data_IF_117090877835
#
_entry.id   IF_117090877835
#
_cell.length_a   1.000
_cell.length_b   1.000
_cell.length_c   1.000
_cell.angle_alpha   90.00
_cell.angle_beta   90.00
_cell.angle_gamma   90.00
#
_symmetry.space_group_name_H-M   'P 1'
#
loop_
_entity.id
_entity.type
_entity.pdbx_description
1 polymer ?
#
# COMPACT_ATOMS: atom_id res chain seq x y z
N UNK A 1 -3.70 13.77 16.23
CA UNK A 1 -3.02 15.08 16.03
C UNK A 1 -2.81 15.43 14.61
N UNK A 2 -2.94 16.54 13.92
CA UNK A 2 -2.67 16.30 12.56
C UNK A 2 -1.47 16.44 12.34
N UNK A 3 -0.68 15.46 10.82
CA UNK A 3 0.56 15.13 10.83
C UNK A 3 0.88 15.46 9.63
N UNK A 4 2.00 16.02 9.07
CA UNK A 4 2.15 16.48 7.43
C UNK A 4 3.00 14.78 6.95
N UNK A 5 2.08 14.72 5.58
CA UNK A 5 2.31 13.95 4.80
C UNK A 5 4.04 12.99 4.87
N UNK A 6 4.65 13.95 4.81
CA UNK A 6 6.40 13.93 5.17
C UNK A 6 6.26 12.96 6.55
N UNK A 7 5.78 13.47 7.83
CA UNK A 7 5.88 13.01 9.31
C UNK A 7 5.36 11.61 8.70
N UNK A 8 4.36 11.32 8.20
CA UNK A 8 3.70 9.95 8.53
C UNK A 8 4.77 9.04 7.12
N UNK A 9 5.16 9.56 6.04
CA UNK A 9 6.44 8.66 5.35
C UNK A 9 7.78 8.07 6.27
N UNK A 10 8.11 9.33 7.02
CA UNK A 10 9.30 9.33 8.22
C UNK A 10 9.05 8.50 9.28
N UNK A 11 7.69 8.77 9.65
CA UNK A 11 7.30 7.53 10.52
C UNK A 11 7.02 5.92 10.70
N UNK A 12 6.15 5.83 8.85
CA UNK A 12 6.11 4.22 8.45
C UNK A 12 7.63 3.90 8.49
N UNK A 13 8.67 4.67 7.86
CA UNK A 13 10.12 4.13 7.22
C UNK A 13 10.75 3.79 8.59
N UNK A 14 10.95 4.70 9.69
CA UNK A 14 11.17 4.55 10.76
C UNK A 14 11.05 3.28 11.73
N UNK A 15 9.41 3.04 11.32
CA UNK A 15 8.73 1.82 12.11
C UNK A 15 9.53 0.65 11.69
N UNK A 16 9.52 0.23 10.33
CA UNK A 16 9.77 -0.84 9.51
C UNK A 16 11.53 -0.63 9.52
N UNK A 17 12.16 0.36 9.53
CA UNK A 17 13.48 -0.18 10.41
C UNK A 17 13.84 -0.86 11.65
N UNK A 18 13.21 0.17 12.67
CA UNK A 18 12.79 -0.64 14.16
C UNK A 18 13.05 -1.74 14.20
N UNK A 19 11.52 -2.79 13.25
CA UNK A 19 11.83 -3.83 13.28
C UNK A 19 12.55 -4.81 12.69
N UNK A 20 13.43 -4.48 12.33
CA UNK A 20 14.22 -5.16 11.28
C UNK A 20 13.57 -5.43 9.66
N UNK A 21 12.69 -4.70 9.23
CA UNK A 21 12.14 -4.57 7.85
C UNK A 21 12.38 -3.32 7.13
N UNK A 22 13.81 -2.53 7.23
CA UNK A 22 14.10 -1.62 6.52
C UNK A 22 14.03 -1.89 4.93
N UNK A 23 14.66 -3.22 4.80
CA UNK A 23 14.36 -3.14 2.91
C UNK A 23 12.80 -3.14 2.31
N UNK A 24 11.82 -3.00 3.03
CA UNK A 24 10.97 -2.96 2.32
C UNK A 24 10.18 -0.95 2.73
N UNK A 25 10.67 -0.50 2.90
CA UNK A 25 10.49 0.86 3.40
C UNK A 25 10.44 1.56 2.09
N UNK A 26 11.34 1.32 1.19
CA UNK A 26 11.24 2.02 -0.42
C UNK A 26 9.93 1.94 -1.02
N UNK A 27 9.37 0.68 -0.73
CA UNK A 27 7.54 1.03 -1.00
C UNK A 27 6.77 1.20 -0.02
N UNK A 28 6.89 0.83 1.09
CA UNK A 28 5.88 0.98 1.85
C UNK A 28 5.56 2.77 2.93
N UNK A 29 6.58 2.90 2.80
CA UNK A 29 6.33 3.96 3.65
C UNK A 29 6.05 5.33 2.47
N UNK A 30 6.59 5.56 1.34
CA UNK A 30 5.31 5.99 0.63
C UNK A 30 4.17 6.01 -0.09
N UNK A 31 3.76 4.87 0.36
CA UNK A 31 2.42 3.69 -0.15
C UNK A 31 1.18 4.47 1.32
N UNK A 32 2.37 3.67 2.72
CA UNK A 32 1.25 4.60 3.72
C UNK A 32 0.71 5.83 3.68
N UNK A 33 2.00 6.89 3.39
CA UNK A 33 1.55 8.75 3.45
C UNK A 33 0.41 8.33 2.13
N UNK A 34 0.66 8.00 1.18
CA UNK A 34 -0.15 8.16 -0.11
C UNK A 34 -1.63 7.29 0.33
N UNK A 35 -2.03 6.61 0.94
CA UNK A 35 -3.19 5.81 1.74
C UNK A 35 -3.53 7.00 2.92
N UNK A 36 -3.31 7.55 3.98
CA UNK A 36 -3.34 8.50 4.65
C UNK A 36 -3.65 9.44 4.16
N UNK A 37 -2.83 10.12 2.87
CA UNK A 37 -3.40 11.66 2.16
C UNK A 37 -4.77 11.04 1.67
N UNK A 38 -5.21 10.58 1.15
CA UNK A 38 -6.47 9.91 0.70
C UNK A 38 -7.75 9.09 1.66
N UNK A 39 -7.84 9.31 2.70
CA UNK A 39 -8.14 9.06 3.56
C UNK A 39 -8.56 7.36 3.91
N UNK A 40 -7.45 6.60 3.71
CA UNK A 40 -7.64 5.45 3.99
C UNK A 40 -6.17 5.14 5.09
N UNK A 41 -6.60 3.95 5.70
CA UNK A 41 -5.72 3.70 7.31
C UNK A 41 -4.56 2.89 7.21
N UNK A 42 -3.52 3.56 6.33
CA UNK A 42 -2.13 3.08 5.94
C UNK A 42 -1.36 2.36 7.18
N UNK A 43 -1.30 3.57 8.20
CA UNK A 43 -0.51 2.88 9.64
C UNK A 43 -0.90 2.17 10.09
N UNK A 44 -2.55 2.00 10.11
CA UNK A 44 -2.90 0.79 11.11
C UNK A 44 -3.00 -0.51 10.27
N UNK A 45 -2.45 -0.51 9.03
CA UNK A 45 -2.51 -1.82 8.07
C UNK A 45 -1.30 -2.20 8.23
N UNK A 46 -0.18 -1.02 7.99
CA UNK A 46 0.89 -1.37 8.32
C UNK A 46 1.79 -2.02 9.99
N UNK A 47 0.68 -1.33 10.91
CA UNK A 47 0.76 -1.90 12.56
C UNK A 47 0.31 -3.19 12.21
N UNK A 48 -0.78 -3.63 12.09
CA UNK A 48 -1.23 -5.09 11.77
C UNK A 48 -0.21 -5.94 11.02
N UNK A 49 0.36 -5.61 9.72
CA UNK A 49 1.19 -6.25 8.79
C UNK A 49 2.33 -6.63 9.57
N UNK A 50 3.87 -5.71 10.48
CA UNK A 50 4.27 -5.81 11.53
C UNK A 50 4.03 -6.80 12.54
N UNK A 51 2.82 -7.03 12.74
CA UNK A 51 2.54 -8.05 13.54
C UNK A 51 2.51 -9.53 12.99
N UNK A 52 2.68 -9.55 11.62
CA UNK A 52 2.82 -11.01 10.73
C UNK A 52 3.82 -11.14 11.09
N UNK A 53 4.00 -13.11 10.72
CA UNK A 53 5.00 -13.23 10.66
C UNK A 53 5.72 -13.07 9.42
N UNK A 54 7.11 -13.33 9.57
CA UNK A 54 8.04 -13.16 8.17
C UNK A 54 7.42 -14.39 7.11
N UNK A 55 7.04 -14.66 5.73
CA UNK A 55 7.10 -15.34 4.94
C UNK A 55 7.79 -15.31 3.76
N UNK A 56 8.86 -15.69 3.43
CA UNK A 56 9.37 -15.73 2.52
C UNK A 56 8.25 -16.49 1.23
N UNK A 57 7.94 -15.84 0.03
CA UNK A 57 7.05 -16.06 -0.87
C UNK A 57 7.90 -16.25 -2.19
N UNK A 58 8.01 -17.38 -3.29
CA UNK A 58 8.25 -16.92 -4.67
C UNK A 58 6.39 -16.43 -5.29
N UNK A 59 6.30 -15.68 -5.88
CA UNK A 59 4.96 -14.99 -6.49
C UNK A 59 5.43 -15.31 -8.33
N UNK A 60 4.36 -16.02 -8.64
CA UNK A 60 4.20 -17.01 -9.73
C UNK A 60 2.91 -16.53 -10.36
N UNK A 61 2.61 -16.19 -11.61
CA UNK A 61 1.42 -16.04 -12.47
C UNK A 61 1.49 -17.14 -13.01
N UNK A 62 -0.12 -17.60 -12.43
CA UNK A 62 -0.90 -19.13 -12.73
C UNK A 62 -1.82 -18.82 -14.38
N UNK A 63 -2.58 -20.06 -14.64
CA UNK A 63 -3.80 -19.42 -15.43
C UNK A 63 -4.87 -19.04 -14.60
N UNK A 64 -4.79 -19.11 -13.07
CA UNK A 64 -6.11 -18.42 -12.42
C UNK A 64 -5.79 -16.81 -11.82
N UNK A 65 -4.33 -15.98 -12.26
CA UNK A 65 -4.21 -15.07 -11.62
C UNK A 65 -2.72 -14.79 -10.74
N UNK A 66 -2.40 -14.14 -10.22
CA UNK A 66 -1.48 -14.24 -8.78
C UNK A 66 -1.96 -14.61 -7.48
N UNK A 67 -1.13 -15.87 -6.90
CA UNK A 67 -1.25 -15.79 -5.84
C UNK A 67 -0.41 -14.96 -4.58
N UNK A 68 -0.95 -14.41 -3.72
CA UNK A 68 0.10 -13.76 -2.92
C UNK A 68 0.38 -14.87 -1.57
N UNK A 69 -1.02 -15.49 -1.57
CA UNK A 69 -0.20 -16.65 -0.46
C UNK A 69 -0.88 -16.24 1.00
N UNK A 70 -2.00 -14.69 1.24
CA UNK A 70 -1.94 -14.52 2.68
C UNK A 70 -0.80 -13.76 2.98
N UNK A 71 0.24 -13.31 2.21
CA UNK A 71 1.05 -12.09 2.85
C UNK A 71 1.00 -10.86 2.60
N UNK A 72 1.70 -10.02 3.23
CA UNK A 72 1.02 -8.93 3.37
C UNK A 72 1.57 -8.20 1.93
N UNK A 73 0.59 -7.21 1.72
CA UNK A 73 1.08 -6.44 0.06
C UNK A 73 2.36 -5.12 0.64
N UNK A 74 2.46 -4.78 2.81
CA UNK A 74 3.38 -4.25 2.58
C UNK A 74 4.86 -4.87 2.35
N UNK A 75 4.91 -6.13 2.38
CA UNK A 75 6.33 -6.82 2.22
C UNK A 75 6.25 -7.43 0.83
N UNK A 76 5.21 -7.24 0.02
CA UNK A 76 5.69 -8.07 -1.65
C UNK A 76 5.13 -7.25 -2.49
N UNK A 77 4.38 -6.05 -2.17
CA UNK A 77 3.70 -5.18 -2.87
C UNK A 77 4.95 -4.19 -4.07
N UNK A 78 6.27 -4.20 -3.97
CA UNK A 78 7.09 -4.00 -4.80
C UNK A 78 6.86 -5.03 -5.86
N UNK A 79 6.98 -6.35 -5.85
CA UNK A 79 7.13 -7.41 -6.27
C UNK A 79 5.75 -8.00 -7.36
N UNK A 80 4.91 -7.74 -6.47
CA UNK A 80 3.30 -7.67 -7.42
C UNK A 80 3.53 -6.53 -8.49
N UNK A 81 3.66 -5.35 -7.84
CA UNK A 81 3.44 -4.42 -8.83
C UNK A 81 4.60 -4.23 -9.78
N UNK A 82 6.24 -5.03 -9.80
CA UNK A 82 6.95 -5.31 -11.47
C UNK A 82 6.41 -6.19 -11.84
N UNK A 83 5.34 -7.34 -11.38
CA UNK A 83 4.99 -8.46 -11.89
C UNK A 83 3.56 -8.09 -12.98
N UNK A 84 2.86 -7.08 -12.55
CA UNK A 84 2.02 -6.20 -12.61
C UNK A 84 2.17 -5.65 -14.17
N UNK A 85 3.22 -4.82 -13.98
CA UNK A 85 3.97 -3.80 -15.19
C UNK A 85 4.47 -5.13 -16.23
N UNK A 86 4.89 -6.36 -16.06
CA UNK A 86 5.13 -7.27 -16.66
C UNK A 86 4.30 -7.76 -17.57
N UNK A 87 2.99 -8.07 -17.04
CA UNK A 87 1.99 -8.67 -17.73
C UNK A 87 1.08 -7.99 -18.15
N UNK A 88 0.83 -7.07 -17.63
CA UNK A 88 -0.11 -5.92 -17.43
C UNK A 88 -1.51 -6.09 -16.65
N UNK A 89 -2.59 -6.89 -16.91
CA UNK A 89 -3.48 -7.10 -15.84
C UNK A 89 -3.44 -8.25 -15.22
N UNK A 90 -3.48 -8.34 -13.93
CA UNK A 90 -3.52 -9.18 -12.81
C UNK A 90 -4.52 -9.73 -12.20
N UNK A 91 -5.16 -10.86 -11.93
CA UNK A 91 -6.07 -11.13 -10.87
C UNK A 91 -5.32 -11.29 -9.55
N UNK A 92 -5.37 -10.76 -8.79
CA UNK A 92 -4.74 -11.08 -7.05
C UNK A 92 -6.00 -12.01 -6.46
N UNK A 93 -5.47 -13.16 -6.00
CA UNK A 93 -6.17 -13.96 -4.77
C UNK A 93 -5.06 -14.37 -3.32
N UNK A 94 -5.68 -14.43 -2.26
CA UNK A 94 -5.37 -14.57 -1.18
C UNK A 94 -4.55 -13.34 -0.82
N UNK A 95 -5.20 -12.21 -1.03
CA UNK A 95 -4.19 -10.65 -0.79
C UNK A 95 -4.73 -10.40 0.75
N UNK A 96 -3.98 -9.67 1.24
CA UNK A 96 -3.70 -9.25 2.71
C UNK A 96 -3.28 -7.66 2.35
N UNK A 97 -3.13 -6.85 3.00
CA UNK A 97 -3.71 -5.40 3.24
C UNK A 97 -3.33 -4.99 1.96
N UNK A 98 -4.23 -5.33 0.72
CA UNK A 98 -3.95 -4.95 -0.54
C UNK A 98 -4.31 -3.86 -0.71
N UNK A 99 -4.63 -2.64 0.07
CA UNK A 99 -4.41 -1.42 -0.47
C UNK A 99 -3.12 -0.17 -0.40
N UNK A 100 -2.05 -1.22 0.07
CA UNK A 100 -0.74 -1.03 -0.54
C UNK A 100 -0.15 -0.69 -2.09
N UNK A 101 -1.30 -1.75 -2.76
CA UNK A 101 -0.79 -1.44 -4.07
C UNK A 101 -1.52 -0.12 -4.98
N UNK A 102 -2.50 0.42 -4.13
CA UNK A 102 -3.05 1.84 -4.91
C UNK A 102 -2.56 2.85 -5.41
N UNK A 103 -1.39 3.12 -4.77
CA UNK A 103 -0.61 4.23 -5.04
C UNK A 103 0.19 3.88 -6.61
N UNK A 104 0.52 2.68 -6.52
CA UNK A 104 1.51 1.66 -7.85
C UNK A 104 0.63 2.22 -8.66
N UNK A 105 -0.60 0.80 -8.78
CA UNK A 105 -2.07 1.09 -9.74
C UNK A 105 -1.85 2.37 -10.64
N UNK A 106 -2.25 3.11 -9.45
CA UNK A 106 -3.29 4.77 -9.72
C UNK A 106 -2.26 5.26 -10.80
N UNK A 107 -0.63 5.27 -10.33
CA UNK A 107 0.50 6.12 -11.44
C UNK A 107 0.77 5.55 -12.58
N UNK A 108 0.68 3.94 -12.43
CA UNK A 108 1.27 3.00 -13.55
C UNK A 108 0.21 3.14 -14.53
N UNK A 109 -1.46 3.12 -14.08
CA UNK A 109 -2.53 2.92 -14.82
C UNK A 109 -2.76 1.91 -15.17
N UNK A 110 -2.66 0.71 -13.82
CA UNK A 110 -2.83 -0.73 -14.77
C UNK A 110 -4.16 -1.34 -13.30
N UNK A 111 -4.44 -2.29 -14.19
CA UNK A 111 -5.80 -2.94 -13.20
C UNK A 111 -5.13 -4.37 -12.22
N UNK A 112 -5.67 -3.79 -11.00
CA UNK A 112 -5.55 -4.85 -10.05
C UNK A 112 -6.82 -5.63 -9.39
N UNK A 113 -7.11 -6.63 -9.81
CA UNK A 113 -8.63 -7.38 -9.59
C UNK A 113 -8.29 -7.54 -8.01
N UNK A 114 -8.55 -7.20 -7.02
CA UNK A 114 -8.77 -7.88 -5.96
C UNK A 114 -10.33 -7.89 -5.37
N UNK A 115 -11.05 -8.72 -4.42
CA UNK A 115 -12.06 -9.13 -4.01
C UNK A 115 -12.16 -8.38 -2.74
N UNK A 116 -11.59 -7.52 -2.27
CA UNK A 116 -11.88 -6.43 -0.95
C UNK A 116 -13.00 -5.69 -0.91
N UNK A 117 -13.07 -4.99 -2.57
CA UNK A 117 -14.19 -3.92 -2.40
C UNK A 117 -14.30 -4.09 -4.03
N UNK A 118 -16.10 -3.67 -4.03
CA UNK A 118 -16.46 -3.64 -5.62
C UNK A 118 -16.34 -2.03 -6.08
N UNK A 119 -15.92 -1.25 -5.30
CA UNK A 119 -15.22 -0.03 -5.98
C UNK A 119 -13.78 0.12 -6.29
N UNK A 120 -13.28 -1.49 -6.18
CA UNK A 120 -11.97 -1.81 -6.65
C UNK A 120 -11.45 -1.94 -8.10
N UNK A 121 -12.55 -1.33 -9.04
CA UNK A 121 -12.40 -1.46 -10.73
C UNK A 121 -10.92 -0.97 -10.89
N UNK A 122 -9.82 -0.29 -10.16
CA UNK A 122 -8.83 -0.26 -10.50
C UNK A 122 -8.09 -1.14 -11.68
N UNK A 123 -7.73 0.35 -12.82
CA UNK A 123 -7.46 -0.18 -14.66
C UNK A 123 -8.58 -0.57 -15.27
N UNK A 124 -9.23 1.38 -15.20
CA UNK A 124 -9.50 0.76 -16.63
C UNK A 124 -8.80 2.33 -17.27
N UNK A 125 -8.58 2.48 -18.78
CA UNK A 125 -8.08 3.74 -19.28
C UNK A 125 -8.61 4.83 -18.69
N UNK A 126 -7.75 5.48 -17.26
CA UNK A 126 -7.94 6.62 -16.70
C UNK A 126 -7.01 7.69 -16.94
N UNK A 127 -7.92 9.28 -17.50
CA UNK A 127 -6.95 10.16 -18.09
C UNK A 127 -6.21 11.13 -17.21
N UNK A 128 -6.65 10.44 -15.88
CA UNK A 128 -6.14 11.45 -14.83
C UNK A 128 -5.91 10.32 -13.43
N UNK A 129 -5.18 10.72 -11.90
CA UNK A 129 -5.22 10.07 -10.70
C UNK A 129 -6.19 10.90 -10.27
N UNK A 130 -7.54 10.11 -10.04
CA UNK A 130 -8.81 10.56 -8.79
C UNK A 130 -8.51 11.44 -7.53
N UNK A 131 -7.03 10.97 -7.25
CA UNK A 131 -6.75 11.35 -5.95
C UNK A 131 -6.05 12.58 -5.49
N UNK A 132 -5.52 13.06 -6.82
CA UNK A 132 -4.86 14.44 -6.97
C UNK A 132 -5.55 15.87 -6.30
N UNK A 133 -6.98 15.89 -6.42
CA UNK A 133 -7.18 16.98 -5.05
C UNK A 133 -7.36 16.59 -3.54
N UNK A 134 -7.29 15.47 -3.32
CA UNK A 134 -7.06 15.14 -2.07
C UNK A 134 -5.84 15.24 -1.44
N UNK A 135 -5.04 14.20 -1.84
CA UNK A 135 -3.69 14.31 -1.83
C UNK A 135 -2.82 16.07 -1.43
N UNK A 136 -3.15 17.00 -2.70
CA UNK A 136 -3.29 18.35 -2.74
C UNK A 136 -3.66 19.45 -1.25
N UNK A 137 -5.06 18.74 -1.04
CA UNK A 137 -5.50 19.48 0.52
C UNK A 137 -4.55 18.42 1.79
N UNK A 138 -4.35 17.19 1.62
CA UNK A 138 -3.58 16.48 2.84
C UNK A 138 -2.30 17.14 2.77
N UNK A 139 -1.48 17.44 1.47
CA UNK A 139 -0.21 18.16 1.13
C UNK A 139 -0.47 19.42 2.21
N UNK A 140 -1.36 20.39 2.13
CA UNK A 140 -1.51 21.57 2.70
C UNK A 140 -1.84 21.81 3.75
N UNK A 141 -2.70 20.66 4.78
CA UNK A 141 -3.36 20.56 5.77
C UNK A 141 -3.31 19.76 6.65
N UNK A 142 -2.16 18.90 6.20
CA UNK A 142 -1.74 17.44 7.26
C UNK A 142 -3.16 16.31 6.72
N UNK A 143 -2.68 15.45 7.55
CA UNK A 143 -3.91 14.78 7.74
C UNK A 143 -3.87 14.57 8.91
N UNK A 144 -5.14 13.58 9.81
CA UNK A 144 -5.66 13.32 11.07
C UNK A 144 -5.32 11.95 11.33
N UNK A 145 -4.28 11.41 11.88
CA UNK A 145 -3.77 10.41 12.67
C UNK A 145 -4.46 10.13 13.61
N UNK A 146 -4.70 8.64 14.13
CA UNK A 146 -5.02 8.42 15.48
C UNK A 146 -3.65 7.85 16.56
N UNK A 147 -3.39 8.95 17.49
CA UNK A 147 -2.28 9.11 18.16
C UNK A 147 -2.31 7.47 19.01
N UNK A 148 -3.08 6.60 18.81
CA UNK A 148 -2.65 5.23 19.66
C UNK A 148 -1.84 4.61 18.42
N UNK A 149 -2.40 4.76 17.48
CA UNK A 149 -1.53 3.69 15.60
C UNK A 149 -0.62 4.51 15.79
N UNK A 150 -0.10 5.92 15.53
CA UNK A 150 1.02 6.66 16.11
C UNK A 150 2.23 6.00 16.61
N UNK A 151 1.78 5.75 18.26
CA UNK A 151 2.42 5.33 19.27
C UNK A 151 2.85 4.00 19.10
N UNK A 152 1.72 3.21 18.44
CA UNK A 152 2.27 1.70 18.59
C UNK A 152 3.10 1.19 17.43
N UNK A 153 3.40 2.36 16.60
CA UNK A 153 4.67 2.47 15.58
C UNK A 153 6.09 2.65 16.19
N UNK A 154 6.09 3.53 17.41
CA UNK A 154 7.42 3.95 17.63
C UNK A 154 8.35 3.03 18.44
#
# INVERSE_FOLDING_TARGET
MNRSLADVEAHARAALERRGRGVFADFAAPACRFLEGVGYQGLKLLTEALADAVQAAHLEKDALGLDLHGISCVFIGAEVAALTRQHGRLFLRNVRHGLYLLPDSVTGNYGIGCPVDPGFALGGERNKNPYTEKLDAAARGGVEVDDTIWAALN
#
